data_IF_136832533645
#
_entry.id   IF_136832533645
#
_cell.length_a   1.000
_cell.length_b   1.000
_cell.length_c   1.000
_cell.angle_alpha   90.00
_cell.angle_beta   90.00
_cell.angle_gamma   90.00
#
_symmetry.space_group_name_H-M   'P 1'
#
loop_
_entity.id
_entity.type
_entity.pdbx_description
1 polymer ?
#
# COMPACT_ATOMS: atom_id res chain seq x y z
N UNK A 1 39.50 34.84 21.08
CA UNK A 1 37.93 34.37 21.12
C UNK A 1 37.17 34.52 20.72
N UNK A 2 37.49 34.38 18.68
CA UNK A 2 36.59 34.96 17.65
C UNK A 2 37.21 34.05 16.95
N UNK A 3 36.90 32.70 16.81
CA UNK A 3 37.30 31.86 15.71
C UNK A 3 36.53 30.33 15.81
N UNK A 4 35.86 30.05 16.45
CA UNK A 4 34.90 29.09 16.78
C UNK A 4 33.39 29.22 16.52
N UNK A 5 33.00 29.64 15.24
CA UNK A 5 31.90 29.92 14.53
C UNK A 5 31.22 29.91 13.36
N UNK A 6 32.50 29.45 12.76
CA UNK A 6 32.25 28.84 10.85
C UNK A 6 32.75 27.66 10.66
N UNK A 7 31.70 26.63 11.00
CA UNK A 7 31.51 25.54 10.86
C UNK A 7 30.20 24.91 10.71
N UNK A 8 28.96 25.48 10.63
CA UNK A 8 27.64 24.84 10.10
C UNK A 8 27.92 24.28 8.63
N UNK A 9 27.97 23.49 8.46
CA UNK A 9 27.66 22.51 7.19
C UNK A 9 26.47 23.16 6.96
N UNK A 10 26.80 23.81 5.59
CA UNK A 10 25.71 23.67 4.24
C UNK A 10 24.76 22.43 4.41
N UNK A 11 23.88 21.82 4.98
CA UNK A 11 23.23 20.75 4.52
C UNK A 11 22.18 21.68 3.66
N UNK A 12 22.52 21.34 2.24
CA UNK A 12 21.73 21.69 0.91
C UNK A 12 20.36 21.49 1.14
N UNK A 13 19.58 22.49 1.68
CA UNK A 13 18.11 22.44 2.48
C UNK A 13 17.31 22.41 0.66
N UNK A 14 17.31 21.20 0.27
CA UNK A 14 16.14 20.40 -0.80
C UNK A 14 15.44 21.93 -0.44
N UNK A 15 14.76 22.22 -1.37
CA UNK A 15 13.84 23.90 -1.63
C UNK A 15 12.68 22.86 -1.10
N UNK A 16 12.03 23.38 0.28
CA UNK A 16 10.90 22.69 0.32
C UNK A 16 9.95 23.24 -0.05
N UNK A 17 9.17 22.53 -0.85
CA UNK A 17 7.98 22.87 -2.04
C UNK A 17 6.84 23.13 -1.26
N UNK A 18 6.10 23.65 -1.26
CA UNK A 18 4.17 23.42 -0.48
C UNK A 18 3.34 22.78 -1.46
N UNK A 19 2.88 21.95 -0.95
CA UNK A 19 1.71 21.31 -1.75
C UNK A 19 0.24 21.72 -1.34
N UNK A 20 -0.62 21.86 -1.89
CA UNK A 20 -1.69 22.54 -1.68
C UNK A 20 -2.99 20.82 -2.48
N UNK A 21 -4.27 20.97 -1.79
CA UNK A 21 -4.73 20.21 -2.45
C UNK A 21 -5.50 20.32 -3.52
N UNK A 22 -5.39 21.24 -4.08
CA UNK A 22 -5.66 21.28 -5.96
C UNK A 22 -4.36 20.94 -7.08
N UNK A 23 -3.02 20.78 -6.04
CA UNK A 23 -1.79 20.08 -6.78
C UNK A 23 -1.94 18.54 -6.49
N UNK A 24 -2.59 18.08 -5.32
CA UNK A 24 -2.15 16.64 -5.32
C UNK A 24 -3.71 16.16 -6.62
N UNK A 25 -4.67 17.25 -6.34
CA UNK A 25 -5.50 16.54 -6.92
C UNK A 25 -5.12 16.61 -8.49
N UNK A 26 -4.54 17.54 -9.39
CA UNK A 26 -4.03 17.96 -10.84
C UNK A 26 -2.96 16.35 -10.46
N UNK A 27 -2.01 16.56 -10.17
CA UNK A 27 -1.18 15.15 -9.87
C UNK A 27 -1.66 13.59 -10.15
N UNK A 28 -2.90 13.55 -8.99
CA UNK A 28 -3.55 12.24 -9.48
C UNK A 28 -4.31 12.25 -11.01
N UNK A 29 -4.98 13.12 -11.33
CA UNK A 29 -5.07 13.48 -12.66
C UNK A 29 -4.31 13.18 -13.83
N UNK A 30 -3.17 13.78 -13.60
CA UNK A 30 -2.20 13.35 -14.58
C UNK A 30 -1.87 11.77 -14.43
N UNK A 31 -1.79 11.11 -13.70
CA UNK A 31 -1.38 9.98 -12.58
C UNK A 31 -2.66 8.74 -13.35
N UNK A 32 -3.77 9.43 -13.86
CA UNK A 32 -4.53 8.55 -14.81
C UNK A 32 -5.91 8.33 -13.68
N UNK A 33 -5.93 8.76 -12.36
CA UNK A 33 -7.43 8.56 -11.45
C UNK A 33 -8.15 9.52 -12.31
N UNK A 34 -9.34 8.43 -12.26
CA UNK A 34 -11.12 9.19 -13.19
C UNK A 34 -11.79 8.96 -11.86
N UNK A 35 -12.90 9.47 -12.45
CA UNK A 35 -13.93 9.13 -11.11
C UNK A 35 -14.81 7.94 -11.47
N UNK A 36 -15.17 7.41 -10.77
CA UNK A 36 -15.49 5.81 -10.90
C UNK A 36 -13.97 4.56 -10.10
N UNK A 37 -13.05 4.87 -10.04
CA UNK A 37 -11.84 4.13 -10.09
C UNK A 37 -11.87 4.17 -8.72
N UNK A 38 -11.37 2.50 -8.55
CA UNK A 38 -10.91 1.91 -7.33
C UNK A 38 -9.40 1.67 -6.83
N UNK A 39 -8.66 2.60 -5.81
CA UNK A 39 -7.85 2.70 -6.01
C UNK A 39 -6.95 1.74 -4.03
N UNK A 40 -6.17 1.16 -4.72
CA UNK A 40 -5.31 1.20 -3.04
C UNK A 40 -4.31 2.09 -3.21
N UNK A 41 -4.04 2.48 -2.56
CA UNK A 41 -3.40 3.60 -2.08
C UNK A 41 -2.10 3.32 -1.13
N UNK A 42 -0.94 3.46 -1.62
CA UNK A 42 0.18 3.73 -0.39
C UNK A 42 1.20 4.89 -0.73
N UNK A 43 1.40 5.78 1.11
CA UNK A 43 1.97 6.78 1.11
C UNK A 43 2.96 7.21 1.41
N UNK A 44 4.36 7.55 1.52
CA UNK A 44 5.23 8.14 2.38
C UNK A 44 4.93 9.93 2.57
N UNK A 45 4.15 10.20 3.51
CA UNK A 45 3.77 11.64 2.94
C UNK A 45 4.69 12.54 3.54
N UNK A 46 6.03 12.29 3.88
CA UNK A 46 6.92 13.04 4.24
C UNK A 46 8.33 13.65 2.91
N UNK A 47 7.65 12.51 1.23
CA UNK A 47 8.35 12.24 0.52
C UNK A 47 8.06 13.68 -0.45
N UNK A 48 6.66 14.34 0.02
CA UNK A 48 6.43 15.37 -0.71
C UNK A 48 6.75 16.79 -0.20
N UNK A 49 7.37 16.89 0.77
CA UNK A 49 7.68 18.04 1.45
C UNK A 49 6.65 18.85 2.13
N UNK A 50 6.45 20.03 2.27
CA UNK A 50 5.55 20.65 3.11
C UNK A 50 3.47 20.48 2.90
N UNK A 51 2.88 19.62 3.12
CA UNK A 51 2.09 19.35 2.69
C UNK A 51 0.80 20.07 3.46
N UNK A 52 0.13 20.73 3.09
CA UNK A 52 -0.98 21.91 3.75
C UNK A 52 -2.16 21.41 3.47
N UNK A 53 -2.07 20.96 5.56
CA UNK A 53 -3.27 20.17 6.02
C UNK A 53 -2.60 18.75 6.17
N UNK A 54 -1.69 18.44 5.62
CA UNK A 54 -1.09 17.16 6.20
C UNK A 54 -1.91 15.64 5.48
N UNK A 55 -2.08 15.02 6.14
CA UNK A 55 -2.69 14.02 6.00
C UNK A 55 -4.27 14.16 5.84
N UNK A 56 -4.98 14.73 6.35
CA UNK A 56 -5.99 15.10 5.90
C UNK A 56 -6.28 15.26 4.42
N UNK A 57 -5.63 16.85 4.35
CA UNK A 57 -6.07 17.42 2.66
C UNK A 57 -5.19 16.24 1.53
N UNK A 58 -4.62 15.14 1.87
CA UNK A 58 -4.04 14.04 1.21
C UNK A 58 -5.60 13.01 1.02
N UNK A 59 -6.33 12.74 1.94
CA UNK A 59 -7.46 11.72 1.80
C UNK A 59 -8.28 12.61 1.01
N UNK A 60 -8.61 14.07 1.32
CA UNK A 60 -9.48 14.86 0.63
C UNK A 60 -9.38 14.14 -0.83
N UNK A 61 -8.38 15.08 -0.98
CA UNK A 61 -7.78 15.14 -2.54
C UNK A 61 -8.05 13.56 -3.13
N UNK A 62 -7.63 12.64 -2.88
CA UNK A 62 -8.07 11.36 -3.56
C UNK A 62 -9.72 11.32 -3.14
N UNK A 63 -10.71 11.23 -2.42
CA UNK A 63 -11.91 11.19 -2.51
C UNK A 63 -12.59 11.79 -3.21
N UNK A 64 -12.07 12.98 -3.15
CA UNK A 64 -12.63 13.86 -4.24
C UNK A 64 -12.08 13.95 -5.96
N UNK A 65 -10.98 12.97 -6.18
CA UNK A 65 -10.81 12.28 -7.58
C UNK A 65 -11.45 11.69 -7.99
N UNK A 66 -11.36 10.51 -7.02
CA UNK A 66 -12.37 9.26 -7.73
C UNK A 66 -13.87 9.30 -7.29
N UNK A 67 -14.22 10.75 -6.68
CA UNK A 67 -15.83 10.57 -6.45
C UNK A 67 -16.30 10.26 -5.99
N UNK A 68 -17.75 10.25 -5.94
CA UNK A 68 -19.23 9.16 -5.18
C UNK A 68 -18.80 7.81 -5.54
N UNK A 69 -19.04 7.70 -7.06
CA UNK A 69 -18.80 6.49 -7.65
C UNK A 69 -17.28 5.87 -7.09
N UNK A 70 -16.21 5.50 -7.23
CA UNK A 70 -14.86 5.71 -6.82
C UNK A 70 -15.24 4.96 -5.68
N UNK A 71 -13.79 4.74 -5.38
CA UNK A 71 -13.20 3.79 -4.04
C UNK A 71 -11.69 3.77 -3.89
N UNK A 72 -11.42 4.48 -2.35
CA UNK A 72 -10.21 4.39 -2.35
C UNK A 72 -10.16 3.53 -0.65
N UNK A 73 -9.20 2.50 -1.09
CA UNK A 73 -8.64 1.71 -0.22
C UNK A 73 -7.10 1.41 0.44
N UNK A 74 -6.61 1.61 1.98
CA UNK A 74 -5.15 1.23 2.58
C UNK A 74 -4.56 0.48 3.26
N UNK A 75 -3.99 -0.42 2.85
CA UNK A 75 -3.32 -0.97 4.09
C UNK A 75 -3.65 -0.37 5.53
N UNK A 76 -4.07 -1.22 6.37
CA UNK A 76 -3.95 -0.37 7.77
C UNK A 76 -3.61 -1.75 8.88
N UNK A 77 -2.57 -1.93 8.27
CA UNK A 77 -2.09 -3.47 9.09
C UNK A 77 -1.57 -2.75 10.15
N UNK A 78 -1.94 -4.05 11.56
CA UNK A 78 -1.78 -4.03 12.77
C UNK A 78 -0.43 -4.57 13.29
N UNK A 79 0.75 -4.94 13.26
CA UNK A 79 1.93 -5.87 13.32
C UNK A 79 1.74 -6.02 14.34
N UNK A 80 1.93 -4.99 15.88
CA UNK A 80 2.22 -5.57 16.77
C UNK A 80 0.82 -6.44 17.50
N UNK A 81 0.10 -6.64 16.86
CA UNK A 81 -1.14 -7.46 16.85
C UNK A 81 -0.97 -9.12 16.71
N UNK A 82 0.55 -9.39 16.19
CA UNK A 82 1.13 -10.63 16.04
C UNK A 82 1.80 -11.08 17.39
N UNK A 83 1.64 -12.38 17.15
CA UNK A 83 2.54 -12.74 18.10
C UNK A 83 4.38 -12.77 18.40
N UNK A 84 4.75 -11.85 19.48
CA UNK A 84 6.15 -11.58 19.89
C UNK A 84 6.88 -12.25 18.79
N UNK A 85 6.73 -13.86 18.62
CA UNK A 85 7.51 -14.73 18.22
C UNK A 85 7.41 -14.41 16.94
N UNK A 86 7.03 -13.78 15.73
CA UNK A 86 6.91 -13.22 14.21
C UNK A 86 7.93 -12.17 14.16
N UNK A 87 8.65 -12.01 15.28
CA UNK A 87 9.85 -11.12 15.01
C UNK A 87 9.49 -9.96 14.38
N UNK A 88 8.26 -9.46 13.73
CA UNK A 88 7.83 -8.16 13.39
C UNK A 88 7.49 -7.40 14.22
N UNK A 89 8.45 -5.84 14.26
CA UNK A 89 8.03 -4.47 15.32
C UNK A 89 7.79 -4.74 16.77
N UNK A 90 8.34 -6.06 17.05
CA UNK A 90 8.60 -6.23 18.39
C UNK A 90 10.15 -6.28 18.54
N UNK A 91 10.02 -4.70 19.88
CA UNK A 91 12.05 -5.18 20.22
C UNK A 91 11.39 -5.24 21.77
N UNK A 92 10.16 -5.65 21.70
CA UNK A 92 10.21 -5.70 23.72
C UNK A 92 11.07 -7.29 24.59
N UNK A 93 11.60 -7.05 25.73
CA UNK A 93 12.63 -8.26 26.09
C UNK A 93 11.40 -9.93 25.84
N UNK A 94 12.28 -10.83 25.78
CA UNK A 94 11.79 -12.02 25.68
C UNK A 94 10.96 -12.38 26.78
N UNK A 95 11.40 -12.31 27.81
CA UNK A 95 10.60 -12.89 29.23
C UNK A 95 9.38 -12.02 29.53
N UNK A 96 8.99 -10.91 28.58
CA UNK A 96 8.01 -10.43 28.55
C UNK A 96 6.67 -10.78 27.84
N UNK A 97 6.94 -11.71 26.93
CA UNK A 97 6.55 -12.22 25.78
C UNK A 97 5.07 -13.24 26.31
N UNK A 98 4.97 -13.67 27.41
CA UNK A 98 3.93 -14.66 28.12
C UNK A 98 2.19 -13.61 28.28
N UNK A 99 3.76 -12.54 29.28
CA UNK A 99 2.42 -11.38 29.43
C UNK A 99 1.78 -10.45 28.41
N UNK A 100 2.40 -10.22 27.60
CA UNK A 100 2.20 -9.53 26.33
C UNK A 100 0.74 -10.67 25.59
N UNK A 101 1.08 -11.99 25.64
CA UNK A 101 0.24 -12.73 25.12
C UNK A 101 -1.02 -12.52 26.14
N UNK A 102 -0.75 -12.76 27.42
CA UNK A 102 -2.05 -12.61 27.87
C UNK A 102 -2.97 -11.63 28.54
N UNK A 103 -2.25 -10.52 28.25
CA UNK A 103 -2.72 -8.77 28.47
C UNK A 103 -2.90 -8.19 27.00
N UNK A 104 -2.18 -8.28 25.63
CA UNK A 104 -2.50 -7.53 24.59
C UNK A 104 -3.89 -7.58 24.30
N UNK A 105 -4.83 -6.10 24.08
CA UNK A 105 -6.11 -6.13 24.10
C UNK A 105 -6.38 -6.81 22.73
N UNK A 106 -7.64 -7.53 22.46
CA UNK A 106 -8.13 -8.07 21.32
C UNK A 106 -8.24 -6.79 20.33
N UNK A 107 -8.32 -7.22 18.96
CA UNK A 107 -8.27 -6.78 17.97
C UNK A 107 -9.83 -5.96 17.69
N UNK A 108 -9.85 -4.63 17.48
CA UNK A 108 -11.48 -3.90 17.37
C UNK A 108 -10.89 -2.97 16.38
N UNK A 109 -11.24 -3.28 15.04
CA UNK A 109 -11.43 -2.64 14.01
C UNK A 109 -11.60 -1.22 13.75
N UNK A 110 -12.62 -0.56 14.94
CA UNK A 110 -12.66 0.41 15.40
C UNK A 110 -11.67 1.55 15.80
N UNK A 111 -10.72 0.69 16.54
CA UNK A 111 -9.99 1.11 17.47
C UNK A 111 -8.38 0.84 17.73
N UNK A 112 -8.28 -0.12 17.16
CA UNK A 112 -7.09 -0.86 17.39
C UNK A 112 -5.95 0.39 16.22
N UNK A 113 -5.01 0.82 16.66
CA UNK A 113 -4.12 1.36 15.32
C UNK A 113 -3.48 0.56 14.58
N UNK A 114 -2.77 1.25 13.68
CA UNK A 114 -2.10 0.87 12.49
C UNK A 114 -0.93 0.94 12.95
N UNK A 115 0.20 0.05 12.93
CA UNK A 115 2.08 0.22 13.10
C UNK A 115 2.51 0.08 11.70
N UNK A 116 3.73 1.59 11.47
CA UNK A 116 3.99 1.95 10.67
C UNK A 116 3.52 1.79 9.19
N UNK A 117 2.44 2.20 8.94
CA UNK A 117 1.74 2.16 8.26
C UNK A 117 1.61 3.83 7.61
N UNK A 118 2.24 4.79 8.40
CA UNK A 118 2.04 6.38 7.95
C UNK A 118 0.79 7.01 8.79
N UNK A 119 0.90 8.10 8.83
CA UNK A 119 -0.20 9.31 9.10
C UNK A 119 -1.04 9.44 8.23
N UNK A 120 -0.90 9.12 7.05
CA UNK A 120 -2.32 8.60 6.48
C UNK A 120 -3.18 7.65 6.41
N UNK A 121 -2.77 6.58 6.31
CA UNK A 121 -3.32 5.57 6.66
C UNK A 121 -3.85 5.16 8.44
N UNK A 122 -3.24 6.01 9.20
CA UNK A 122 -3.33 5.72 10.66
C UNK A 122 -4.80 6.70 10.47
N UNK A 123 -4.86 8.10 9.84
CA UNK A 123 -6.16 8.88 9.50
C UNK A 123 -7.18 8.30 9.15
N UNK A 124 -7.28 7.55 7.80
CA UNK A 124 -7.79 7.18 6.94
C UNK A 124 -8.59 6.04 7.14
N UNK A 125 -8.11 4.97 7.91
CA UNK A 125 -8.89 4.17 9.39
C UNK A 125 -10.03 4.43 10.20
N UNK A 126 -10.01 5.38 10.84
CA UNK A 126 -11.25 5.83 10.94
C UNK A 126 -11.94 6.88 10.24
N UNK A 127 -11.63 7.58 8.53
CA UNK A 127 -12.37 8.35 8.39
C UNK A 127 -14.17 8.35 8.27
N UNK A 128 -14.20 9.59 8.65
CA UNK A 128 -16.12 9.06 8.01
C UNK A 128 -16.52 8.43 7.17
N UNK A 129 -17.03 7.25 7.21
CA UNK A 129 -17.37 6.32 6.29
C UNK A 129 -16.32 5.37 5.81
N UNK A 130 -15.45 5.43 6.88
CA UNK A 130 -14.52 3.92 6.26
C UNK A 130 -15.42 2.60 6.99
N UNK A 131 -15.02 1.71 6.22
CA UNK A 131 -15.20 0.54 6.65
C UNK A 131 -13.64 -0.42 6.65
N UNK A 132 -13.40 -1.13 8.03
CA UNK A 132 -12.04 -2.14 8.02
C UNK A 132 -12.18 -3.57 8.08
N UNK A 133 -11.45 -4.26 7.26
CA UNK A 133 -11.26 -5.74 7.47
C UNK A 133 -11.19 -6.12 9.03
N UNK A 134 -11.99 -7.43 9.50
CA UNK A 134 -11.56 -8.13 10.34
C UNK A 134 -10.52 -8.33 11.00
N UNK A 135 -9.19 -8.94 10.11
CA UNK A 135 -8.20 -9.51 10.04
C UNK A 135 -7.34 -8.61 10.82
N UNK A 136 -7.03 -9.45 12.28
CA UNK A 136 -6.29 -8.63 13.38
C UNK A 136 -5.28 -7.82 13.36
N UNK A 137 -4.14 -8.80 12.01
CA UNK A 137 -2.97 -8.31 11.81
C UNK A 137 -2.83 -7.45 10.24
N UNK A 138 -3.44 -7.70 9.30
CA UNK A 138 -3.35 -7.35 8.03
C UNK A 138 -4.54 -6.80 7.36
N UNK A 139 -5.41 -6.34 8.28
CA UNK A 139 -6.50 -5.13 7.85
C UNK A 139 -6.16 -4.46 6.77
N UNK A 140 -7.44 -4.11 6.23
CA UNK A 140 -7.07 -3.14 5.31
C UNK A 140 -8.67 -2.13 5.39
N UNK A 141 -8.52 -0.51 5.12
CA UNK A 141 -9.81 0.44 5.19
C UNK A 141 -10.02 1.18 3.86
N UNK A 142 -11.34 0.58 3.82
CA UNK A 142 -11.79 1.68 2.54
C UNK A 142 -12.80 2.44 2.40
N UNK A 143 -12.67 3.44 1.89
CA UNK A 143 -14.00 4.53 1.72
C UNK A 143 -14.64 4.99 0.63
N UNK A 144 -15.89 4.54 0.06
CA UNK A 144 -16.39 4.85 -1.43
C UNK A 144 -17.39 3.68 -1.61
N UNK A 145 -18.15 3.87 -3.04
CA UNK A 145 -19.08 2.76 -3.14
C UNK A 145 -18.91 1.66 -3.08
N UNK A 146 -17.61 0.68 -2.94
CA UNK A 146 -17.74 -0.95 -3.02
C UNK A 146 -16.70 -0.69 -1.62
N UNK A 147 -16.69 0.03 -0.78
CA UNK A 147 -15.59 -0.05 0.26
C UNK A 147 -16.17 -0.87 1.31
N UNK A 148 -17.63 -1.39 1.36
CA UNK A 148 -18.19 -2.79 2.54
C UNK A 148 -17.80 -3.83 1.97
N UNK A 149 -17.99 -3.91 0.72
CA UNK A 149 -17.74 -5.25 -0.27
C UNK A 149 -16.00 -5.16 -0.60
N UNK A 150 -14.96 -4.41 -0.69
CA UNK A 150 -13.84 -5.23 -0.49
C UNK A 150 -13.41 -5.70 0.60
N UNK A 151 -13.87 -4.79 1.97
CA UNK A 151 -12.97 -5.33 3.70
C UNK A 151 -14.16 -6.58 4.10
N UNK A 152 -14.94 -6.57 3.37
CA UNK A 152 -15.73 -8.17 3.75
C UNK A 152 -14.91 -8.99 3.76
N UNK A 153 -15.44 -9.97 4.61
CA UNK A 153 -15.21 -11.57 5.21
C UNK A 153 -13.25 -11.96 4.40
N UNK A 154 -12.42 -11.10 4.86
CA UNK A 154 -10.96 -11.10 5.27
C UNK A 154 -10.68 -12.54 6.08
N UNK A 155 -10.14 -14.11 5.71
CA UNK A 155 -10.03 -14.63 6.31
C UNK A 155 -8.90 -14.89 6.43
N UNK A 156 -8.35 -15.50 7.78
CA UNK A 156 -7.44 -15.39 8.85
C UNK A 156 -6.31 -16.43 8.25
N UNK A 157 -6.76 -17.17 7.44
CA UNK A 157 -5.67 -18.32 6.48
C UNK A 157 -5.11 -17.77 5.28
N UNK A 158 -5.96 -16.89 5.01
CA UNK A 158 -6.11 -16.12 3.30
C UNK A 158 -5.42 -14.20 3.47
N UNK A 159 -4.51 -14.44 4.12
CA UNK A 159 -4.47 -12.78 4.27
C UNK A 159 -4.39 -11.72 3.24
N UNK A 160 -3.82 -12.42 1.70
CA UNK A 160 -3.63 -11.83 0.85
C UNK A 160 -4.28 -11.83 -0.15
N UNK A 161 -4.75 -12.98 -0.18
CA UNK A 161 -5.12 -14.36 -1.30
C UNK A 161 -6.81 -13.86 -1.72
N UNK A 162 -7.33 -15.09 -1.87
CA UNK A 162 -8.54 -14.92 -2.82
C UNK A 162 -10.02 -14.35 -2.36
N UNK A 163 -9.92 -14.37 -1.09
CA UNK A 163 -10.88 -13.88 -0.18
C UNK A 163 -10.39 -12.18 0.25
N UNK A 164 -9.36 -12.01 0.15
CA UNK A 164 -8.59 -10.97 0.73
C UNK A 164 -8.71 -9.19 0.05
N UNK A 165 -8.71 -8.69 0.81
CA UNK A 165 -9.32 -6.94 0.16
C UNK A 165 -8.39 -6.76 -1.42
N UNK A 166 -7.03 -6.92 -1.42
CA UNK A 166 -6.59 -7.30 -2.87
C UNK A 166 -7.30 -7.92 -4.05
N UNK A 167 -7.78 -9.36 -4.07
CA UNK A 167 -8.81 -9.89 -5.08
C UNK A 167 -9.32 -9.30 -5.05
N UNK A 168 -10.27 -8.89 -4.56
CA UNK A 168 -11.59 -8.00 -4.50
C UNK A 168 -11.59 -7.12 -5.45
N UNK A 169 -10.62 -6.31 -4.88
CA UNK A 169 -9.40 -5.17 -5.81
C UNK A 169 -9.33 -5.29 -7.41
N UNK A 170 -8.57 -6.58 -7.21
CA UNK A 170 -8.16 -6.85 -9.01
C UNK A 170 -9.63 -7.37 -9.69
N UNK A 171 -10.50 -7.90 -8.90
CA UNK A 171 -11.78 -8.49 -9.61
C UNK A 171 -12.55 -7.27 -9.81
N UNK A 172 -11.94 -5.80 -9.30
CA UNK A 172 -13.23 -4.64 -9.78
C UNK A 172 -12.29 -4.02 -10.85
N UNK A 173 -10.76 -4.66 -11.24
CA UNK A 173 -10.32 -3.88 -11.90
C UNK A 173 -9.28 -2.61 -11.74
N UNK A 174 -8.98 -2.67 -9.93
CA UNK A 174 -8.59 -1.30 -9.27
C UNK A 174 -7.16 -1.12 -10.12
N UNK A 175 -6.65 -0.14 -9.34
CA UNK A 175 -5.59 0.47 -9.43
C UNK A 175 -5.11 0.79 -8.43
N UNK A 176 -3.21 0.90 -8.49
CA UNK A 176 -2.44 1.08 -7.54
C UNK A 176 -1.82 2.10 -7.61
N UNK A 177 -1.85 3.39 -6.39
CA UNK A 177 -1.12 3.94 -6.05
C UNK A 177 -0.22 4.25 -5.19
N UNK A 178 0.90 4.46 -5.79
CA UNK A 178 2.48 4.73 -5.07
C UNK A 178 2.46 6.11 -4.76
N UNK A 179 2.61 6.35 -3.31
CA UNK A 179 2.58 8.14 -3.31
C UNK A 179 4.06 8.04 -2.51
N UNK A 180 5.41 8.59 -2.98
CA UNK A 180 6.47 9.02 -3.00
C UNK A 180 6.83 8.21 -2.33
N UNK A 181 6.52 6.29 -2.11
CA UNK A 181 7.50 5.09 -1.75
C UNK A 181 7.84 4.21 -2.95
N UNK A 182 8.29 3.24 -2.77
CA UNK A 182 9.03 2.43 -3.72
C UNK A 182 7.78 1.28 -3.73
N UNK A 183 8.63 0.04 -4.66
CA UNK A 183 7.47 -1.21 -4.99
C UNK A 183 7.41 -2.12 -3.57
N UNK A 184 8.79 -1.69 -2.71
CA UNK A 184 8.48 -2.14 -1.33
C UNK A 184 7.67 -1.94 -0.07
N UNK A 185 6.92 -0.90 -0.85
CA UNK A 185 5.48 -0.91 -0.34
C UNK A 185 4.21 -1.38 -0.68
N UNK A 186 4.20 -2.19 -2.04
CA UNK A 186 2.82 -2.44 -2.77
C UNK A 186 2.55 -3.60 -2.41
N UNK A 187 1.63 -3.25 -1.73
CA UNK A 187 0.70 -4.89 -1.02
C UNK A 187 0.08 -5.66 -2.07
N UNK A 188 -0.09 -5.07 -3.10
CA UNK A 188 -0.81 -5.71 -4.26
C UNK A 188 0.09 -6.96 -4.64
N UNK A 189 1.30 -6.97 -4.86
CA UNK A 189 2.34 -7.94 -5.27
C UNK A 189 2.31 -9.09 -4.13
N UNK A 190 1.39 -8.79 -3.15
CA UNK A 190 1.73 -10.20 -2.48
C UNK A 190 0.09 -11.08 -2.90
N UNK A 191 -0.76 -11.06 -3.39
CA UNK A 191 -1.38 -11.51 -3.87
C UNK A 191 -1.18 -12.54 -5.29
N UNK A 192 0.22 -11.79 -5.77
CA UNK A 192 0.59 -12.54 -6.89
C UNK A 192 1.73 -13.92 -5.83
N UNK A 193 2.52 -13.58 -4.81
CA UNK A 193 2.77 -14.73 -3.41
C UNK A 193 1.69 -16.32 -3.54
N UNK A 194 0.61 -15.23 -3.33
CA UNK A 194 -0.39 -16.90 -3.46
C UNK A 194 -1.05 -17.30 -4.64
N UNK A 195 -0.68 -16.75 -5.71
CA UNK A 195 -1.34 -17.15 -6.79
C UNK A 195 0.42 -17.79 -7.69
N UNK A 196 1.24 -17.55 -7.58
CA UNK A 196 2.62 -18.05 -8.33
C UNK A 196 2.80 -19.20 -7.42
N UNK A 197 3.38 -20.24 -8.35
CA UNK A 197 3.71 -21.60 -8.06
C UNK A 197 5.68 -21.45 -7.84
N UNK A 198 6.10 -21.52 -6.81
CA UNK A 198 7.48 -21.18 -6.52
C UNK A 198 8.16 -22.49 -5.52
N UNK A 199 9.75 -22.63 -5.39
CA UNK A 199 10.19 -23.40 -4.62
C UNK A 199 10.08 -22.72 -3.38
N UNK A 200 9.57 -23.67 -2.07
CA UNK A 200 9.62 -22.97 -0.47
C UNK A 200 8.74 -22.30 -0.37
N UNK A 201 7.73 -22.11 -0.92
CA UNK A 201 6.15 -21.91 -0.71
C UNK A 201 5.53 -22.65 0.09
N UNK A 202 5.65 -22.34 1.38
CA UNK A 202 4.75 -22.92 2.79
C UNK A 202 4.14 -21.93 3.38
N UNK A 203 2.79 -22.63 3.88
CA UNK A 203 2.07 -21.71 5.57
C UNK A 203 2.72 -21.97 6.59
N UNK A 204 3.04 -20.82 7.53
CA UNK A 204 2.98 -21.39 8.72
C UNK A 204 2.07 -20.47 9.51
N UNK A 205 2.41 -20.58 10.96
CA UNK A 205 2.00 -20.26 11.93
C UNK A 205 1.82 -19.02 12.17
N UNK A 206 0.26 -18.21 12.48
CA UNK A 206 0.45 -16.70 13.21
C UNK A 206 -0.62 -16.61 14.54
N UNK A 207 -0.37 -16.05 15.37
CA UNK A 207 -1.20 -15.94 16.66
C UNK A 207 -1.75 -14.16 16.86
N UNK A 208 -2.59 -13.89 17.43
CA UNK A 208 -3.76 -12.79 17.16
C UNK A 208 -4.51 -12.55 18.56
N UNK A 209 -4.72 -11.65 19.72
CA UNK A 209 -5.55 -11.24 20.26
C UNK A 209 -6.78 -10.99 19.34
N UNK A 210 -8.04 -11.61 19.41
CA UNK A 210 -9.07 -11.26 18.94
C UNK A 210 -10.65 -11.53 20.06
N UNK A 211 -11.37 -10.81 19.28
CA UNK A 211 -12.40 -10.94 19.91
C UNK A 211 -13.52 -12.30 19.25
N UNK A 212 -13.70 -13.57 20.34
CA UNK A 212 -14.63 -14.89 19.70
C UNK A 212 -15.60 -14.45 20.32
N UNK A 213 -16.49 -14.52 19.40
CA UNK A 213 -18.30 -14.31 20.61
C UNK A 213 -18.01 -13.40 21.32
N UNK A 214 -17.93 -12.61 21.51
CA UNK A 214 -17.10 -11.22 22.59
C UNK A 214 -16.39 -11.37 23.10
N UNK A 215 -15.64 -12.46 23.53
CA UNK A 215 -14.27 -12.48 24.55
C UNK A 215 -13.14 -12.41 23.65
N UNK A 216 -12.04 -12.19 24.46
CA UNK A 216 -10.91 -11.85 24.16
C UNK A 216 -9.91 -13.56 24.06
N UNK A 217 -9.39 -14.00 22.87
CA UNK A 217 -9.19 -14.96 23.47
C UNK A 217 -7.61 -15.00 22.01
N UNK A 218 -7.01 -15.67 22.46
CA UNK A 218 -5.50 -15.56 21.52
C UNK A 218 -5.71 -16.32 20.96
N UNK A 219 -5.76 -16.48 19.46
CA UNK A 219 -6.38 -17.08 18.90
C UNK A 219 -5.13 -17.45 17.59
N UNK A 220 -4.74 -18.78 17.26
CA UNK A 220 -3.87 -19.41 16.09
C UNK A 220 -4.34 -19.83 14.91
N UNK A 221 -3.70 -19.33 13.84
CA UNK A 221 -4.06 -19.42 12.57
C UNK A 221 -2.94 -20.24 11.37
N UNK A 222 -3.21 -21.03 10.37
CA UNK A 222 -2.43 -20.97 9.30
C UNK A 222 -2.36 -20.17 8.11
N UNK A 223 -1.36 -19.73 7.92
CA UNK A 223 -1.16 -18.42 6.51
C UNK A 223 -0.26 -18.61 5.47
N UNK A 224 -0.21 -18.30 4.30
CA UNK A 224 1.24 -18.58 3.57
C UNK A 224 1.91 -17.63 4.48
N UNK A 225 3.75 -18.05 3.98
CA UNK A 225 4.47 -17.29 4.97
C UNK A 225 5.04 -16.38 3.55
N UNK A 226 4.88 -14.88 3.69
CA UNK A 226 4.75 -13.85 2.73
C UNK A 226 6.03 -13.02 2.91
N UNK A 227 7.03 -12.92 1.28
CA UNK A 227 8.23 -12.03 1.31
C UNK A 227 7.86 -11.30 0.70
N UNK A 228 8.22 -10.22 0.87
CA UNK A 228 8.13 -8.83 -0.30
C UNK A 228 10.15 -8.51 -0.47
N UNK A 229 11.18 -8.95 -0.07
CA UNK A 229 12.66 -8.57 -0.23
C UNK A 229 12.39 -8.45 -1.91
N UNK A 230 12.03 -8.60 -2.88
CA UNK A 230 12.06 -8.90 -4.19
C UNK A 230 10.95 -7.76 -4.53
N UNK A 231 10.10 -7.35 -4.21
CA UNK A 231 9.14 -6.26 -4.84
C UNK A 231 9.86 -4.83 -5.47
N UNK A 232 11.14 -4.79 -5.24
CA UNK A 232 11.42 -3.42 -5.85
C UNK A 232 12.25 -3.93 -7.29
N UNK A 233 12.42 -5.47 -7.27
CA UNK A 233 13.19 -6.04 -8.04
C UNK A 233 11.92 -6.24 -9.48
N UNK A 234 10.82 -6.89 -9.18
CA UNK A 234 9.55 -7.17 -9.81
C UNK A 234 9.43 -5.76 -10.02
N UNK A 235 8.93 -4.55 -9.67
CA UNK A 235 8.49 -3.26 -9.85
C UNK A 235 9.85 -2.73 -11.01
N UNK A 236 10.84 -2.82 -10.71
CA UNK A 236 11.87 -2.47 -11.84
C UNK A 236 11.48 -3.09 -13.13
N UNK A 237 11.28 -4.57 -12.82
CA UNK A 237 11.22 -4.98 -13.89
C UNK A 237 9.94 -4.68 -14.66
N UNK A 238 8.61 -4.77 -13.91
CA UNK A 238 7.52 -4.42 -14.60
C UNK A 238 7.68 -2.69 -15.40
N UNK A 239 8.32 -2.45 -15.20
CA UNK A 239 8.50 -1.01 -15.49
C UNK A 239 9.45 -0.36 -16.94
N UNK A 240 10.51 -1.87 -16.78
CA UNK A 240 10.95 -2.25 -17.99
C UNK A 240 9.92 -2.50 -19.03
N UNK A 241 9.18 -3.32 -18.97
CA UNK A 241 7.90 -3.94 -19.92
C UNK A 241 7.00 -3.32 -20.16
N UNK A 242 6.47 -2.26 -18.65
CA UNK A 242 5.50 -1.15 -19.19
C UNK A 242 6.05 0.12 -18.88
N UNK A 243 6.89 1.17 -19.92
CA UNK A 243 7.14 2.57 -20.08
C UNK A 243 5.84 3.58 -19.65
N UNK A 244 6.32 4.19 -18.90
CA UNK A 244 5.74 5.09 -18.74
C UNK A 244 5.30 5.98 -19.58
N UNK A 245 3.97 6.29 -19.73
CA UNK A 245 3.01 6.95 -21.14
C UNK A 245 3.87 8.32 -20.72
N UNK A 246 3.99 9.19 -19.33
CA UNK A 246 4.24 10.43 -19.54
C UNK A 246 5.62 10.51 -19.39
N UNK A 247 7.05 9.51 -19.51
CA UNK A 247 8.13 9.75 -19.90
C UNK A 247 8.40 10.23 -21.27
N UNK A 248 7.08 9.55 -22.31
CA UNK A 248 7.39 9.82 -23.82
C UNK A 248 7.18 11.00 -24.35
N UNK A 249 6.81 12.10 -23.52
CA UNK A 249 6.48 13.00 -23.97
C UNK A 249 7.38 13.92 -24.63
N UNK A 250 8.48 13.49 -24.14
CA UNK A 250 9.27 14.24 -24.58
C UNK A 250 10.58 13.73 -26.14
N UNK A 251 9.80 15.09 -26.96
CA UNK A 251 10.31 14.57 -28.15
C UNK A 251 10.54 13.65 -29.68
N UNK A 252 9.78 13.22 -29.54
CA UNK A 252 9.36 12.52 -30.71
C UNK A 252 8.10 12.04 -31.67
N UNK A 253 8.27 12.29 -33.05
CA UNK A 253 6.95 12.15 -33.69
C UNK A 253 6.76 10.51 -33.48
N UNK A 254 5.17 9.91 -33.28
CA UNK A 254 5.23 8.51 -33.50
C UNK A 254 5.49 7.90 -34.79
N UNK A 255 6.33 7.32 -34.96
CA UNK A 255 6.58 6.27 -36.32
C UNK A 255 5.97 5.10 -35.89
N UNK A 256 4.67 4.65 -36.77
CA UNK A 256 4.02 3.75 -36.67
C UNK A 256 5.22 2.62 -37.37
N UNK A 257 5.30 1.73 -36.06
CA UNK A 257 6.01 0.33 -36.64
C UNK A 257 4.89 -0.87 -36.38
N UNK A 258 5.14 -2.05 -36.92
CA UNK A 258 4.09 -2.80 -37.18
C UNK A 258 4.36 -4.22 -36.01
N UNK A 259 4.43 -3.74 -34.92
CA UNK A 259 4.69 -4.11 -33.04
C UNK A 259 3.81 -3.54 -32.11
N UNK A 260 3.14 -3.01 -32.25
CA UNK A 260 2.15 -1.94 -31.76
C UNK A 260 1.80 -2.48 -30.63
N UNK A 261 2.28 -2.81 -29.84
CA UNK A 261 1.50 -3.28 -28.29
C UNK A 261 0.58 -1.80 -28.10
N UNK A 262 -0.58 -1.85 -28.46
CA UNK A 262 -1.53 -0.81 -27.98
C UNK A 262 -1.00 0.29 -26.47
N UNK A 263 -0.82 1.24 -26.75
CA UNK A 263 0.16 2.25 -25.42
C UNK A 263 -1.13 2.41 -24.41
N UNK A 264 -1.84 1.44 -24.07
CA UNK A 264 -2.80 1.38 -22.59
C UNK A 264 -2.27 2.78 -21.90
N UNK A 265 -2.82 3.47 -21.61
CA UNK A 265 -2.54 5.07 -20.81
C UNK A 265 -2.89 4.32 -19.40
N UNK A 266 -3.50 3.06 -19.00
CA UNK A 266 -3.99 2.73 -17.94
C UNK A 266 -3.09 1.68 -17.21
N UNK A 267 -2.16 1.08 -17.78
CA UNK A 267 -1.49 0.13 -17.40
C UNK A 267 -0.53 0.52 -16.32
N UNK A 268 0.72 1.90 -16.86
CA UNK A 268 1.43 2.46 -15.71
C UNK A 268 1.71 4.00 -16.20
N UNK A 269 1.93 4.74 -15.19
CA UNK A 269 2.38 5.92 -15.68
C UNK A 269 2.67 6.91 -13.97
N UNK A 270 3.67 7.75 -14.01
CA UNK A 270 4.34 8.87 -13.33
C UNK A 270 4.40 9.89 -13.06
N UNK A 271 4.41 10.72 -12.05
CA UNK A 271 4.15 12.11 -11.68
C UNK A 271 5.16 12.33 -10.40
N UNK A 272 5.64 13.95 -10.97
CA UNK A 272 5.55 14.39 -10.02
C UNK A 272 5.24 15.74 -9.16
N UNK A 273 4.77 15.13 -7.60
CA UNK A 273 3.91 15.89 -6.70
C UNK A 273 4.63 16.48 -5.92
N UNK A 274 5.03 17.59 -5.86
CA UNK A 274 5.72 18.41 -4.57
C UNK A 274 7.51 17.95 -5.19
N UNK A 275 7.57 17.22 -3.80
CA UNK A 275 9.18 16.70 -4.05
C UNK A 275 8.79 14.90 -4.80
N UNK A 276 7.55 14.35 -4.63
CA UNK A 276 7.69 13.04 -4.44
C UNK A 276 7.32 12.44 -6.04
N UNK A 277 7.98 11.63 -6.52
CA UNK A 277 7.98 10.81 -7.50
C UNK A 277 6.54 9.68 -6.96
N UNK A 278 4.76 9.86 -7.86
CA UNK A 278 4.19 9.34 -7.49
C UNK A 278 3.88 8.44 -8.76
N UNK A 279 3.20 7.49 -8.22
CA UNK A 279 3.02 5.84 -9.44
C UNK A 279 1.97 5.39 -9.58
N UNK A 280 1.15 5.34 -10.68
CA UNK A 280 -0.48 4.49 -10.74
C UNK A 280 0.11 3.45 -11.92
N UNK A 281 -0.62 1.86 -11.20
CA UNK A 281 -0.89 1.23 -12.60
C UNK A 281 -2.02 0.22 -12.16
N UNK A 282 -2.28 -0.46 -13.25
CA UNK A 282 -3.01 -1.71 -13.18
C UNK A 282 -2.49 -2.36 -12.02
N UNK A 283 -3.62 -2.65 -11.26
CA UNK A 283 -3.50 -3.49 -10.05
C UNK A 283 -3.27 -4.98 -10.91
N UNK A 284 -4.50 -5.07 -11.96
CA UNK A 284 -3.87 -6.73 -12.28
C UNK A 284 -3.30 -6.28 -13.54
N UNK A 285 -2.53 -5.50 -13.87
CA UNK A 285 -1.24 -5.81 -14.47
C UNK A 285 -0.07 -6.09 -13.96
N UNK A 286 0.30 -5.30 -12.83
CA UNK A 286 1.21 -5.70 -11.43
C UNK A 286 1.08 -6.76 -11.20
N UNK A 287 -0.01 -7.46 -11.05
CA UNK A 287 -0.31 -8.88 -10.00
C UNK A 287 0.19 -10.09 -11.37
N UNK A 288 -0.52 -9.84 -12.49
CA UNK A 288 -0.53 -10.91 -13.73
C UNK A 288 1.10 -11.14 -13.70
N UNK A 289 1.68 -9.47 -13.90
CA UNK A 289 3.37 -10.12 -14.24
C UNK A 289 4.00 -10.47 -13.20
N UNK A 290 3.54 -10.03 -11.85
CA UNK A 290 4.04 -10.57 -10.45
C UNK A 290 4.47 -12.40 -10.41
N UNK A 291 3.28 -12.62 -10.77
CA UNK A 291 2.83 -14.23 -10.88
C UNK A 291 3.92 -14.56 -11.71
N UNK A 292 4.21 -14.52 -12.93
CA UNK A 292 5.17 -14.68 -14.12
C UNK A 292 6.91 -15.07 -13.59
N UNK A 293 6.95 -13.13 -13.27
CA UNK A 293 8.38 -12.92 -12.87
C UNK A 293 8.72 -14.02 -11.36
N UNK A 294 7.66 -14.05 -10.27
CA UNK A 294 7.96 -14.95 -9.10
C UNK A 294 8.55 -16.49 -9.67
N UNK A 295 7.34 -17.12 -10.63
CA UNK A 295 7.69 -18.65 -11.06
C UNK A 295 9.00 -18.66 -11.77
N UNK A 296 9.47 -17.63 -12.15
CA UNK A 296 10.84 -17.38 -13.47
C UNK A 296 11.86 -17.37 -12.07
N UNK A 297 11.99 -16.36 -11.43
CA UNK A 297 12.95 -15.99 -10.87
C UNK A 297 13.45 -16.63 -9.51
N UNK A 298 11.99 -17.25 -8.36
CA UNK A 298 12.16 -17.31 -7.01
C UNK A 298 12.68 -18.99 -7.24
N UNK A 299 13.91 -19.43 -6.79
CA UNK A 299 14.23 -20.94 -7.33
C UNK A 299 14.60 -21.60 -5.73
#
# INVERSE_FOLDING_TARGET
MEDIMENTAEKKTEERKIVLKKDLIAGFKELGLEKGDNVIVHTSLKSFGFVCGGPQIVIEALLETVGEDGTVMMPTQTWKNLDPTAGVHWEEPKEWWDLIRQNWPAYDKRITPTNTMGAVAEMFRSWPGAHRSDHPARSFAAVGKNAEYLVKDHDLSDIFGETSPLAKLYALGGKVLLLGCGYDKNTSIHLADVRAEYPGKHNGKESSAMLVNGKREWVTYETLVVDGEDFEEIGEAFEKKYPDVNSASGSGNPSSGPNDTPHNPAIFCSAKIGNAVAKCMSQKAIVDFAVSWIEENRK
#
